data_IF_028845364392
#
_entry.id   IF_028845364392
#
_cell.length_a   1.000
_cell.length_b   1.000
_cell.length_c   1.000
_cell.angle_alpha   90.00
_cell.angle_beta   90.00
_cell.angle_gamma   90.00
#
_symmetry.space_group_name_H-M   'P 1'
#
loop_
_entity.id
_entity.type
_entity.pdbx_description
1 polymer ?
#
# COMPACT_ATOMS: atom_id res chain seq x y z
N UNK A 1 2.10 20.07 3.80
CA UNK A 1 0.91 19.31 3.46
C UNK A 1 0.26 18.50 4.93
N UNK A 2 -0.83 18.35 5.43
CA UNK A 2 -1.02 18.06 6.50
C UNK A 2 -1.04 16.56 6.59
N UNK A 3 -0.55 15.96 7.85
CA UNK A 3 -0.31 14.32 7.68
C UNK A 3 -1.35 14.21 8.55
N UNK A 4 -2.22 12.76 7.48
CA UNK A 4 -3.55 12.43 7.96
C UNK A 4 -2.83 11.43 8.68
N UNK A 5 -3.02 10.71 9.74
CA UNK A 5 -3.07 10.07 10.68
C UNK A 5 -3.15 8.36 10.12
N UNK A 6 -2.73 7.17 9.95
CA UNK A 6 -2.73 6.01 8.96
C UNK A 6 -3.72 5.74 9.24
N UNK A 7 -4.41 5.44 10.43
CA UNK A 7 -5.48 4.93 11.34
C UNK A 7 -6.85 5.93 10.26
N UNK A 8 -6.68 7.01 10.58
CA UNK A 8 -8.31 7.93 9.78
C UNK A 8 -8.10 7.69 8.31
N UNK A 9 -6.97 7.28 7.61
CA UNK A 9 -6.56 7.30 6.61
C UNK A 9 -7.64 5.48 5.70
N UNK A 10 -7.18 5.02 6.69
CA UNK A 10 -7.78 3.36 6.74
C UNK A 10 -9.32 3.29 6.95
N UNK A 11 -9.71 3.95 8.07
CA UNK A 11 -11.35 4.40 8.55
C UNK A 11 -12.06 4.87 7.46
N UNK A 12 -11.09 6.13 6.47
CA UNK A 12 -12.04 6.83 5.71
C UNK A 12 -12.17 6.16 4.05
N UNK A 13 -11.13 5.12 4.13
CA UNK A 13 -11.25 4.54 2.77
C UNK A 13 -11.73 2.82 3.19
N UNK A 14 -12.20 3.00 4.18
CA UNK A 14 -12.97 1.33 4.40
C UNK A 14 -13.76 0.73 3.27
N UNK A 15 -14.28 1.58 2.68
CA UNK A 15 -15.25 0.70 1.70
C UNK A 15 -14.45 0.34 0.83
N UNK A 16 -13.02 1.04 0.41
CA UNK A 16 -12.32 0.67 -0.78
C UNK A 16 -11.47 -0.22 -0.49
N UNK A 17 -11.37 -0.36 0.97
CA UNK A 17 -10.27 -1.31 1.65
C UNK A 17 -11.21 -2.63 1.64
N UNK A 18 -12.34 -2.73 1.92
CA UNK A 18 -13.23 -4.08 1.74
C UNK A 18 -13.89 -4.30 0.50
N UNK A 19 -13.92 -3.50 -0.37
CA UNK A 19 -13.79 -3.44 -2.00
C UNK A 19 -12.52 -4.62 -2.34
N UNK A 20 -11.21 -3.88 -2.02
CA UNK A 20 -10.19 -4.23 -2.08
C UNK A 20 -10.22 -6.41 -1.85
N UNK A 21 -10.01 -6.06 -0.52
CA UNK A 21 -10.16 -7.81 0.13
C UNK A 21 -10.91 -8.56 -0.46
N UNK A 22 -12.16 -8.26 -0.87
CA UNK A 22 -13.26 -8.97 -1.76
C UNK A 22 -12.83 -9.30 -3.14
N UNK A 23 -11.82 -8.54 -3.72
CA UNK A 23 -11.32 -9.09 -5.15
C UNK A 23 -9.82 -9.92 -4.63
N UNK A 24 -9.49 -9.93 -3.65
CA UNK A 24 -8.24 -10.74 -3.20
C UNK A 24 -8.65 -12.13 -3.02
N UNK A 25 -9.97 -12.34 -2.64
CA UNK A 25 -10.16 -13.75 -2.14
C UNK A 25 -11.30 -14.38 -3.26
N UNK A 26 -11.34 -15.04 -4.32
CA UNK A 26 -9.85 -16.49 -3.55
C UNK A 26 -8.51 -16.59 -4.55
N UNK A 27 -8.07 -15.42 -5.51
CA UNK A 27 -7.22 -15.61 -6.38
C UNK A 27 -5.75 -15.60 -6.08
N UNK A 28 -5.58 -13.68 -5.19
CA UNK A 28 -4.42 -13.84 -4.30
C UNK A 28 -3.42 -13.34 -5.40
N UNK A 29 -3.05 -13.23 -6.72
CA UNK A 29 -2.36 -13.46 -7.51
C UNK A 29 -1.62 -11.81 -8.35
N UNK A 30 -2.74 -11.03 -8.48
CA UNK A 30 -1.65 -9.37 -9.10
C UNK A 30 -2.73 -8.56 -8.11
N UNK A 31 -2.05 -8.56 -7.03
CA UNK A 31 -2.36 -7.07 -5.68
C UNK A 31 -1.74 -5.97 -6.60
N UNK A 32 -1.00 -5.77 -7.31
CA UNK A 32 -1.22 -4.29 -8.11
C UNK A 32 -2.31 -4.08 -8.96
N UNK A 33 -2.98 -4.96 -9.94
CA UNK A 33 -3.69 -4.98 -10.87
C UNK A 33 -4.99 -4.57 -9.64
N UNK A 34 -5.73 -5.42 -8.62
CA UNK A 34 -6.37 -4.87 -8.18
C UNK A 34 -6.30 -3.88 -7.18
N UNK A 35 -5.50 -2.86 -6.81
CA UNK A 35 -4.93 -1.71 -6.61
C UNK A 35 -5.60 -0.70 -7.51
N UNK A 36 -5.44 -0.82 -8.59
CA UNK A 36 -5.72 0.09 -10.06
C UNK A 36 -6.87 -0.21 -10.25
N UNK A 37 -7.86 -1.63 -10.03
CA UNK A 37 -8.93 -1.96 -10.22
C UNK A 37 -9.97 -0.91 -9.18
N UNK A 38 -9.64 -0.90 -7.80
CA UNK A 38 -10.30 0.29 -7.27
C UNK A 38 -9.77 1.24 -7.34
N UNK A 39 -8.79 1.72 -7.89
CA UNK A 39 -8.96 3.63 -8.36
C UNK A 39 -9.43 3.33 -9.34
N UNK A 40 -9.41 2.78 -10.19
CA UNK A 40 -10.81 2.59 -11.48
C UNK A 40 -11.92 3.41 -11.10
N UNK A 41 -12.49 2.59 -10.06
CA UNK A 41 -13.85 2.46 -9.84
C UNK A 41 -13.74 3.88 -9.19
N UNK A 42 -13.17 4.54 -8.14
CA UNK A 42 -12.74 5.49 -7.13
C UNK A 42 -12.47 6.58 -8.24
N UNK A 43 -12.30 6.90 -9.58
CA UNK A 43 -12.14 7.53 -10.53
C UNK A 43 -13.56 7.73 -10.94
N UNK A 44 -14.48 6.49 -11.78
CA UNK A 44 -15.85 6.54 -12.08
C UNK A 44 -16.51 7.46 -11.05
N UNK A 45 -16.08 7.21 -9.79
CA UNK A 45 -17.26 8.10 -8.77
C UNK A 45 -16.82 9.85 -8.62
N UNK A 46 -15.48 10.07 -9.41
CA UNK A 46 -15.26 11.64 -9.76
C UNK A 46 -15.74 11.70 -10.98
N UNK A 47 -16.21 10.82 -11.91
CA UNK A 47 -16.76 11.40 -12.88
C UNK A 47 -18.48 11.10 -12.90
N UNK A 48 -19.10 11.02 -11.65
CA UNK A 48 -20.34 11.03 -11.37
C UNK A 48 -21.13 9.84 -11.44
N UNK A 49 -20.75 8.68 -11.46
CA UNK A 49 -20.87 7.22 -11.05
C UNK A 49 -20.94 6.78 -9.50
N UNK A 50 -21.94 7.29 -8.94
CA UNK A 50 -21.78 7.72 -7.25
C UNK A 50 -21.96 6.18 -7.01
N UNK A 51 -21.29 6.54 -5.82
CA UNK A 51 -21.47 5.15 -5.08
C UNK A 51 -21.41 3.76 -5.91
N UNK A 52 -20.17 4.12 -6.56
CA UNK A 52 -19.64 2.47 -7.46
C UNK A 52 -19.10 1.85 -6.45
N UNK A 53 -17.78 2.18 -5.79
CA UNK A 53 -17.44 1.15 -4.82
C UNK A 53 -18.39 0.47 -3.70
N UNK A 54 -18.90 1.86 -3.41
CA UNK A 54 -20.08 0.88 -2.03
C UNK A 54 -21.07 -0.06 -3.14
N UNK A 55 -21.57 0.09 -4.43
CA UNK A 55 -22.60 -1.16 -4.45
C UNK A 55 -21.54 -2.64 -4.89
N UNK A 56 -20.48 -2.23 -5.43
CA UNK A 56 -19.83 -3.95 -5.35
C UNK A 56 -19.96 -4.95 -4.21
N UNK A 57 -20.03 -3.76 -3.06
CA UNK A 57 -20.15 -4.21 -1.68
C UNK A 57 -21.57 -5.58 -1.65
N UNK A 58 -22.61 -4.79 -2.40
CA UNK A 58 -23.56 -5.34 -2.44
C UNK A 58 -24.03 -6.71 -3.58
N UNK A 59 -23.13 -7.02 -4.31
CA UNK A 59 -23.60 -7.93 -5.39
C UNK A 59 -22.95 -9.14 -5.25
N UNK A 60 -23.40 -10.16 -6.26
CA UNK A 60 -22.55 -11.55 -5.87
C UNK A 60 -21.48 -12.39 -6.10
N UNK A 61 -20.34 -13.34 -5.58
CA UNK A 61 -19.27 -13.33 -6.08
C UNK A 61 -19.09 -13.68 -7.99
N UNK A 62 -20.20 -13.79 -8.22
CA UNK A 62 -20.04 -14.09 -9.64
C UNK A 62 -20.79 -12.27 -10.48
N UNK A 63 -21.28 -11.65 -9.90
CA UNK A 63 -21.02 -10.11 -10.58
C UNK A 63 -19.70 -9.71 -10.66
N UNK A 64 -19.55 -10.06 -9.29
CA UNK A 64 -18.16 -9.01 -9.15
C UNK A 64 -16.82 -9.59 -9.87
N UNK A 65 -17.04 -11.21 -10.13
CA UNK A 65 -15.88 -11.84 -11.50
C UNK A 65 -16.21 -11.04 -12.51
N UNK A 66 -17.44 -10.57 -12.98
CA UNK A 66 -17.61 -9.71 -14.11
C UNK A 66 -17.35 -8.41 -14.15
N UNK A 67 -17.61 -7.45 -13.14
CA UNK A 67 -17.34 -6.59 -12.75
C UNK A 67 -15.40 -6.41 -13.19
N UNK A 68 -14.82 -7.49 -12.56
CA UNK A 68 -13.59 -6.92 -12.09
C UNK A 68 -12.46 -7.57 -13.89
N UNK A 69 -13.91 -8.06 -14.84
CA UNK A 69 -13.36 -8.54 -16.28
C UNK A 69 -13.58 -7.10 -16.97
N UNK A 70 -14.77 -6.25 -16.42
CA UNK A 70 -14.80 -5.14 -17.83
C UNK A 70 -13.92 -3.70 -16.97
N UNK A 71 -13.41 -4.23 -15.86
CA UNK A 71 -12.38 -3.63 -15.13
C UNK A 71 -10.94 -3.49 -15.37
N UNK A 72 -10.63 -4.98 -15.92
CA UNK A 72 -9.38 -5.07 -16.84
C UNK A 72 -9.74 -4.55 -17.67
N UNK A 73 -10.76 -4.89 -18.80
CA UNK A 73 -10.91 -4.04 -20.17
C UNK A 73 -10.67 -2.51 -20.20
N UNK A 74 -11.45 -1.93 -18.93
CA UNK A 74 -11.21 -0.33 -18.90
C UNK A 74 -9.65 0.18 -18.70
N UNK A 75 -8.88 -0.80 -18.21
CA UNK A 75 -7.48 -0.74 -17.35
C UNK A 75 -6.91 -0.82 -19.19
N UNK A 76 -6.72 -1.95 -19.71
CA UNK A 76 -6.33 -2.03 -20.93
C UNK A 76 -6.37 -1.04 -21.70
N UNK A 77 -7.88 -0.37 -22.27
CA UNK A 77 -8.27 0.41 -22.85
C UNK A 77 -7.50 1.95 -22.24
N UNK A 78 -6.99 2.38 -21.42
CA UNK A 78 -6.30 3.29 -21.08
C UNK A 78 -4.97 3.26 -21.59
N UNK A 79 -4.21 2.01 -21.37
CA UNK A 79 -2.97 1.80 -21.89
C UNK A 79 -2.63 1.68 -23.59
N UNK A 80 -4.00 2.36 -24.60
CA UNK A 80 -3.84 2.38 -25.90
C UNK A 80 -3.67 3.31 -26.22
N UNK A 81 -3.41 3.39 -27.75
CA UNK A 81 -3.36 4.17 -28.42
C UNK A 81 -3.97 4.71 -29.58
N UNK A 82 -4.76 3.89 -29.76
CA UNK A 82 -5.85 4.31 -30.99
C UNK A 82 -7.56 3.40 -30.60
N UNK A 83 -8.48 4.54 -30.90
CA UNK A 83 -9.72 3.64 -30.88
C UNK A 83 -10.18 2.93 -31.17
N UNK A 84 -9.04 2.44 -32.68
CA UNK A 84 -9.87 0.80 -33.51
C UNK A 84 -9.40 -0.20 -32.53
N UNK A 85 -9.12 -0.49 -31.39
CA UNK A 85 -8.50 -1.07 -30.61
C UNK A 85 -9.87 -1.77 -30.17
N UNK A 86 -10.86 -0.72 -29.79
CA UNK A 86 -11.64 -1.07 -29.19
C UNK A 86 -13.06 -2.12 -29.98
N UNK A 87 -12.34 -2.47 -31.30
CA UNK A 87 -13.34 -3.16 -32.13
C UNK A 87 -12.69 -5.05 -31.86
N UNK A 88 -11.66 -4.85 -31.49
CA UNK A 88 -10.32 -6.00 -31.06
C UNK A 88 -11.14 -6.57 -29.30
N UNK A 89 -10.89 -5.81 -28.51
CA UNK A 89 -11.13 -5.97 -27.60
C UNK A 89 -12.52 -6.61 -26.74
N UNK A 90 -14.01 -5.66 -27.45
CA UNK A 90 -15.12 -6.50 -27.57
C UNK A 90 -15.16 -8.13 -28.36
N UNK A 91 -14.65 -7.97 -28.99
CA UNK A 91 -14.11 -9.86 -29.60
C UNK A 91 -14.34 -10.36 -28.78
N UNK A 92 -13.23 -10.39 -27.39
CA UNK A 92 -12.25 -11.54 -26.33
C UNK A 92 -14.03 -11.72 -25.47
N UNK A 93 -14.99 -11.17 -25.34
CA UNK A 93 -15.94 -11.30 -24.83
C UNK A 93 -17.14 -11.96 -25.42
N UNK A 94 -17.15 -11.78 -27.19
CA UNK A 94 -18.69 -12.71 -27.83
C UNK A 94 -18.79 -14.03 -27.65
N UNK A 95 -19.69 -14.73 -27.35
CA UNK A 95 -19.67 -15.93 -27.53
C UNK A 95 -19.60 -16.89 -28.59
N UNK A 96 -18.82 -17.51 -29.28
CA UNK A 96 -18.69 -18.23 -30.63
C UNK A 96 -20.11 -18.25 -31.46
N UNK A 97 -21.12 -18.66 -30.37
CA UNK A 97 -22.38 -18.54 -31.52
C UNK A 97 -22.85 -17.47 -32.19
N UNK A 98 -22.63 -16.29 -31.69
CA UNK A 98 -23.13 -15.14 -32.19
C UNK A 98 -22.28 -14.37 -33.41
N UNK A 99 -21.36 -14.87 -34.10
CA UNK A 99 -20.34 -14.78 -34.76
C UNK A 99 -21.64 -14.70 -36.27
N UNK A 100 -22.66 -15.46 -36.11
CA UNK A 100 -23.50 -15.16 -37.32
C UNK A 100 -24.48 -14.35 -37.24
N UNK A 101 -25.02 -13.99 -36.54
CA UNK A 101 -25.89 -12.54 -37.15
C UNK A 101 -25.18 -11.17 -37.22
N UNK A 102 -24.87 -10.97 -38.66
CA UNK A 102 -24.19 -9.97 -39.65
C UNK A 102 -24.29 -8.30 -39.00
N UNK A 103 -24.35 -8.40 -37.48
CA UNK A 103 -24.61 -6.97 -37.18
C UNK A 103 -23.54 -6.71 -36.58
N UNK A 104 -22.62 -6.27 -37.76
CA UNK A 104 -21.32 -5.86 -37.01
C UNK A 104 -21.16 -4.34 -36.13
N UNK A 105 -21.97 -4.34 -35.24
CA UNK A 105 -21.70 -2.94 -34.12
C UNK A 105 -20.86 -3.69 -33.04
N UNK A 106 -19.24 -2.99 -32.90
CA UNK A 106 -18.88 -3.40 -31.94
C UNK A 106 -19.28 -2.45 -30.45
N UNK A 107 -20.04 -3.65 -29.65
CA UNK A 107 -20.87 -3.15 -28.14
C UNK A 107 -19.58 -2.79 -27.43
N UNK A 108 -19.14 -1.24 -27.64
CA UNK A 108 -18.20 -0.74 -26.60
C UNK A 108 -19.26 -0.87 -25.17
N UNK A 109 -20.11 -1.06 -24.64
CA UNK A 109 -20.41 -0.80 -23.65
C UNK A 109 -20.09 -1.29 -22.51
N UNK A 110 -20.34 -1.23 -21.30
CA UNK A 110 -20.02 -1.92 -20.19
C UNK A 110 -20.88 -2.19 -19.12
N UNK A 111 -21.75 -3.58 -19.78
CA UNK A 111 -23.17 -3.68 -19.08
C UNK A 111 -23.28 -3.80 -17.58
N UNK A 112 -21.94 -4.99 -17.30
CA UNK A 112 -22.15 -4.66 -15.31
C UNK A 112 -21.68 -3.70 -15.02
N UNK A 113 -21.00 -2.95 -15.61
CA UNK A 113 -20.55 -1.30 -14.74
C UNK A 113 -21.92 -0.29 -15.08
N UNK A 114 -22.56 -0.70 -16.26
CA UNK A 114 -23.58 0.24 -16.20
C UNK A 114 -24.45 0.02 -15.41
N UNK A 115 -24.79 -1.47 -15.01
CA UNK A 115 -26.34 -1.83 -14.69
C UNK A 115 -25.93 -1.36 -12.53
N UNK A 116 -24.69 -1.72 -12.84
CA UNK A 116 -24.11 -1.11 -10.88
C UNK A 116 -24.30 -0.05 -10.94
N UNK A 117 -24.43 1.22 -11.79
CA UNK A 117 -24.37 2.72 -11.41
C UNK A 117 -25.53 2.93 -11.71
N UNK A 118 -26.54 2.31 -12.79
CA UNK A 118 -27.50 2.71 -13.07
C UNK A 118 -27.62 3.82 -14.19
N UNK A 119 -26.53 3.95 -14.69
CA UNK A 119 -25.93 5.30 -15.85
C UNK A 119 -25.20 3.89 -16.95
N UNK A 120 -25.27 4.43 -17.97
CA UNK A 120 -24.20 3.69 -19.46
C UNK A 120 -23.38 4.50 -19.00
N UNK A 121 -22.19 3.61 -19.51
CA UNK A 121 -20.81 3.63 -19.69
C UNK A 121 -20.13 2.63 -20.44
N UNK A 122 -19.53 3.18 -21.41
CA UNK A 122 -18.96 2.46 -22.17
C UNK A 122 -17.63 2.99 -22.53
N UNK A 123 -16.71 2.01 -23.45
CA UNK A 123 -15.25 2.47 -23.34
C UNK A 123 -14.81 3.17 -23.79
N UNK A 124 -15.47 3.98 -24.76
CA UNK A 124 -15.31 5.51 -25.86
C UNK A 124 -15.21 6.34 -24.84
N UNK A 125 -15.96 6.57 -23.22
CA UNK A 125 -15.99 7.10 -22.93
C UNK A 125 -14.37 6.88 -21.66
N UNK A 126 -14.27 6.08 -21.43
CA UNK A 126 -13.37 5.41 -20.51
C UNK A 126 -12.00 6.12 -21.96
N UNK A 127 -11.67 6.08 -23.26
CA UNK A 127 -10.64 6.17 -23.23
C UNK A 127 -10.49 7.56 -23.81
N UNK A 128 -11.77 8.51 -24.18
CA UNK A 128 -11.59 9.88 -24.19
C UNK A 128 -11.04 10.90 -22.71
N UNK A 129 -11.31 9.69 -21.64
CA UNK A 129 -10.73 10.68 -20.08
C UNK A 129 -9.52 9.51 -20.29
N UNK A 130 -9.01 8.91 -20.75
CA UNK A 130 -7.75 8.26 -20.03
C UNK A 130 -6.60 8.89 -19.35
N UNK A 131 -6.63 10.16 -19.79
CA UNK A 131 -4.96 11.07 -19.18
C UNK A 131 -5.68 11.39 -17.67
N UNK A 132 -7.14 11.75 -17.67
CA UNK A 132 -7.45 12.27 -16.04
C UNK A 132 -8.01 10.57 -15.98
N UNK A 133 -7.73 9.78 -16.30
CA UNK A 133 -8.41 8.17 -15.10
C UNK A 133 -6.47 7.78 -14.55
N UNK A 134 -5.36 7.86 -15.88
CA UNK A 134 -4.75 7.41 -15.62
C UNK A 134 -3.64 8.24 -14.72
N UNK A 135 -3.84 9.68 -14.45
CA UNK A 135 -3.24 10.49 -13.48
C UNK A 135 -3.78 10.44 -12.25
N UNK A 136 -5.20 10.01 -12.07
CA UNK A 136 -6.10 9.84 -10.81
C UNK A 136 -5.74 8.08 -10.02
N UNK A 137 -5.71 7.60 -11.27
CA UNK A 137 -5.51 6.41 -10.64
C UNK A 137 -4.10 6.13 -10.13
N UNK A 138 -2.89 6.74 -10.58
CA UNK A 138 -1.39 5.97 -10.00
C UNK A 138 -1.33 7.36 -8.81
N UNK A 139 -2.27 8.98 -8.94
CA UNK A 139 -2.53 8.98 -7.58
C UNK A 139 -3.13 8.48 -6.41
N UNK A 140 -4.00 7.78 -6.90
CA UNK A 140 -4.88 6.85 -5.66
C UNK A 140 -3.64 5.77 -4.78
N UNK A 141 -3.48 4.97 -6.25
CA UNK A 141 -2.33 4.07 -5.87
C UNK A 141 -1.75 3.82 -4.96
N UNK A 142 -0.82 5.74 -5.09
CA UNK A 142 0.48 5.69 -4.14
C UNK A 142 -0.21 6.61 -2.69
N UNK A 143 -1.17 7.46 -3.04
CA UNK A 143 -1.38 8.29 -2.25
C UNK A 143 -2.63 7.29 -0.89
N UNK A 144 -3.43 6.36 -1.11
CA UNK A 144 -4.11 5.40 -0.55
C UNK A 144 -4.06 4.06 -0.38
N UNK A 145 -4.01 3.24 -1.60
CA UNK A 145 -3.75 2.11 -1.79
C UNK A 145 -2.32 1.56 -0.68
N UNK A 146 -0.92 2.31 -1.39
CA UNK A 146 0.24 1.46 -0.61
C UNK A 146 0.13 2.16 0.78
N UNK A 147 -0.76 2.71 1.27
CA UNK A 147 -0.56 3.46 2.81
C UNK A 147 -1.70 2.59 3.52
N UNK A 148 -2.72 2.42 2.94
CA UNK A 148 -4.21 2.21 3.84
C UNK A 148 -4.26 0.83 3.72
N UNK A 149 -3.81 0.41 2.44
CA UNK A 149 -4.21 -1.62 2.18
C UNK A 149 -3.15 -2.31 2.81
N UNK A 150 -2.07 -1.91 3.06
CA UNK A 150 -0.44 -2.71 3.62
C UNK A 150 -0.98 -4.13 4.43
N UNK A 151 -1.74 -3.47 5.60
CA UNK A 151 -2.15 -4.94 6.06
C UNK A 151 -3.06 -6.05 5.86
N UNK A 152 -3.61 -5.63 4.58
CA UNK A 152 -5.13 -6.20 4.27
C UNK A 152 -4.44 -7.23 2.71
N UNK A 153 -2.98 -6.95 2.63
CA UNK A 153 -2.35 -7.44 1.37
C UNK A 153 -2.11 -8.83 1.85
N UNK A 154 -2.44 -10.01 1.30
CA UNK A 154 -1.84 -11.55 1.74
C UNK A 154 -0.60 -11.12 1.40
N UNK A 155 0.06 -12.17 2.17
CA UNK A 155 1.58 -12.22 2.34
C UNK A 155 1.88 -12.58 1.72
N UNK A 156 1.56 -13.87 0.70
CA UNK A 156 1.68 -14.49 -0.93
C UNK A 156 1.95 -12.91 -2.24
N UNK A 157 0.89 -12.20 -1.41
CA UNK A 157 1.39 -11.11 -2.82
C UNK A 157 2.25 -10.36 -2.99
N UNK A 158 2.85 -9.94 -1.34
CA UNK A 158 4.13 -9.59 -1.18
C UNK A 158 5.12 -10.30 -1.42
N UNK A 159 5.37 -11.38 -2.13
CA UNK A 159 6.79 -12.34 -1.75
C UNK A 159 7.71 -11.62 -2.83
N UNK A 160 7.95 -10.82 -3.92
CA UNK A 160 8.82 -10.29 -4.48
C UNK A 160 9.20 -8.83 -3.41
N UNK A 161 8.54 -8.12 -3.06
CA UNK A 161 8.67 -7.07 -2.01
C UNK A 161 8.82 -7.15 -1.29
N UNK A 162 9.15 -8.54 -0.55
CA UNK A 162 9.32 -9.49 0.47
C UNK A 162 10.97 -9.66 0.56
N UNK A 163 11.05 -10.50 -0.84
CA UNK A 163 12.87 -10.86 -0.79
C UNK A 163 13.55 -9.93 -1.20
N UNK A 164 12.91 -8.85 -2.18
CA UNK A 164 13.51 -7.09 -1.96
C UNK A 164 13.90 -6.88 -0.58
N UNK A 165 12.82 -6.43 0.37
CA UNK A 165 12.98 -5.90 1.71
C UNK A 165 14.13 -6.88 2.59
N UNK A 166 13.71 -8.03 2.58
CA UNK A 166 14.77 -9.02 3.31
C UNK A 166 15.96 -8.92 2.86
N UNK A 167 16.28 -9.28 1.21
CA UNK A 167 17.59 -8.91 0.97
C UNK A 167 18.26 -7.31 1.44
N UNK A 168 17.64 -6.63 1.29
CA UNK A 168 17.96 -4.76 1.48
C UNK A 168 18.32 -4.96 2.99
N UNK A 169 17.44 -5.52 3.65
CA UNK A 169 17.42 -5.62 5.10
C UNK A 169 17.83 -6.69 5.75
N UNK A 170 18.47 -7.68 5.02
CA UNK A 170 19.20 -8.66 5.45
C UNK A 170 21.04 -8.22 5.64
N UNK A 171 21.23 -6.74 4.85
CA UNK A 171 22.15 -6.08 5.08
C UNK A 171 21.84 -4.90 6.57
N UNK A 172 20.76 -5.36 7.49
CA UNK A 172 20.55 -4.35 8.37
C UNK A 172 20.99 -5.42 9.64
N UNK A 173 22.16 -4.50 10.40
CA UNK A 173 22.07 -5.45 11.89
C UNK A 173 21.89 -4.08 12.97
N UNK A 174 20.71 -4.61 13.14
CA UNK A 174 20.17 -3.99 14.24
C UNK A 174 21.15 -4.28 15.63
N UNK A 175 21.10 -3.12 16.45
CA UNK A 175 22.30 -3.28 17.42
C UNK A 175 21.65 -2.25 18.52
N UNK A 176 21.60 -2.96 19.91
CA UNK A 176 21.36 -2.10 20.97
C UNK A 176 22.39 -1.54 21.40
N UNK A 177 22.59 -0.11 21.69
CA UNK A 177 23.95 0.56 22.14
C UNK A 177 22.83 0.76 23.52
N UNK A 178 23.23 0.41 24.51
CA UNK A 178 23.08 0.47 25.80
C UNK A 178 24.24 1.62 26.07
N UNK A 179 23.48 2.62 25.90
CA UNK A 179 24.63 3.96 25.95
C UNK A 179 24.52 4.74 27.42
N UNK A 180 25.22 3.39 28.01
CA UNK A 180 25.54 3.96 29.40
C UNK A 180 26.58 3.24 30.18
N UNK A 181 28.17 2.60 29.31
CA UNK A 181 28.81 1.65 29.84
C UNK A 181 29.82 2.48 29.32
N UNK A 182 30.35 3.56 28.89
CA UNK A 182 32.14 3.98 28.84
C UNK A 182 32.34 4.95 30.11
N UNK A 183 32.60 4.99 31.23
CA UNK A 183 33.55 5.64 32.27
C UNK A 183 33.44 5.43 33.92
N UNK A 184 35.07 4.55 33.82
CA UNK A 184 35.04 4.45 35.21
C UNK A 184 35.20 5.35 36.45
N UNK A 185 34.24 4.92 37.40
CA UNK A 185 34.82 5.77 39.02
C UNK A 185 35.18 6.87 38.90
N UNK A 186 34.40 7.48 39.67
CA UNK A 186 34.47 8.20 40.71
C UNK A 186 33.46 8.72 41.69
N UNK A 187 33.25 8.26 43.07
CA UNK A 187 32.34 8.50 44.16
C UNK A 187 32.46 9.62 44.44
N UNK A 188 31.00 10.80 44.19
CA UNK A 188 30.85 11.47 45.55
C UNK A 188 29.25 12.04 45.17
N UNK A 189 28.86 11.43 46.38
CA UNK A 189 27.45 11.75 46.90
C UNK A 189 27.05 13.24 46.76
N UNK A 190 25.72 13.72 46.20
CA UNK A 190 25.17 14.53 46.87
C UNK A 190 23.57 15.04 45.55
N UNK A 191 22.70 14.26 46.47
CA UNK A 191 21.03 14.98 47.04
C UNK A 191 20.17 15.42 45.51
N UNK A 192 19.34 15.01 45.29
CA UNK A 192 17.83 15.78 45.16
C UNK A 192 17.37 16.11 44.07
N UNK A 193 16.84 16.18 42.99
CA UNK A 193 15.92 16.04 42.69
C UNK A 193 15.07 15.83 41.36
N UNK A 194 13.78 15.09 41.31
CA UNK A 194 12.60 15.26 39.99
C UNK A 194 12.76 14.83 39.15
N UNK A 195 12.36 13.32 39.14
CA UNK A 195 11.03 12.97 37.98
C UNK A 195 11.66 13.08 36.08
N UNK A 196 13.01 13.41 35.80
CA UNK A 196 13.13 13.42 34.58
C UNK A 196 13.84 12.36 33.79
N UNK A 197 14.43 11.25 34.67
CA UNK A 197 15.04 9.83 34.52
C UNK A 197 14.29 8.72 33.81
N UNK A 198 12.83 9.03 34.66
CA UNK A 198 12.39 7.78 34.07
C UNK A 198 11.83 7.86 31.96
N UNK A 199 11.50 8.64 31.91
CA UNK A 199 11.20 9.00 30.32
C UNK A 199 12.05 8.68 29.44
N UNK A 200 13.80 9.59 29.70
CA UNK A 200 14.34 9.01 28.71
C UNK A 200 14.98 7.36 28.75
N UNK A 201 14.87 6.82 29.70
CA UNK A 201 15.55 5.57 30.04
C UNK A 201 14.13 4.39 29.67
N UNK A 202 12.95 5.17 29.96
CA UNK A 202 11.43 4.41 28.88
C UNK A 202 11.51 4.08 27.43
N UNK A 203 12.75 5.04 26.91
CA UNK A 203 12.37 5.23 25.91
C UNK A 203 13.46 4.39 24.91
N UNK A 204 15.06 4.62 25.96
CA UNK A 204 16.39 3.76 25.61
C UNK A 204 15.66 2.23 25.79
N UNK A 205 15.04 1.79 26.68
CA UNK A 205 14.81 0.58 26.55
C UNK A 205 13.51 -0.31 25.64
N UNK A 206 13.35 0.76 24.57
CA UNK A 206 12.47 0.33 23.48
C UNK A 206 12.94 0.98 21.80
N UNK A 207 14.34 1.16 22.47
CA UNK A 207 15.02 2.02 20.67
C UNK A 207 16.07 1.02 20.54
N UNK A 208 15.75 0.72 19.64
CA UNK A 208 16.80 0.17 18.32
C UNK A 208 17.91 0.85 17.55
N UNK A 209 19.11 1.08 17.35
CA UNK A 209 19.66 1.59 16.44
C UNK A 209 19.99 0.66 15.27
N UNK A 210 20.03 0.64 14.31
CA UNK A 210 19.70 0.22 12.84
C UNK A 210 20.63 0.80 12.35
N UNK A 211 21.51 -0.05 11.85
CA UNK A 211 22.47 0.64 10.71
C UNK A 211 22.65 0.04 9.19
N UNK A 212 23.17 0.96 8.25
CA UNK A 212 22.76 0.42 6.64
C UNK A 212 24.04 0.07 5.98
N UNK A 213 23.92 -0.74 4.97
CA UNK A 213 25.24 -0.41 4.22
C UNK A 213 25.07 0.63 3.51
N UNK A 214 26.54 0.93 3.41
CA UNK A 214 26.51 2.30 2.84
C UNK A 214 25.92 2.37 0.49
N UNK A 215 25.67 1.28 0.60
CA UNK A 215 25.59 1.17 -1.13
C UNK A 215 24.33 1.29 -1.33
N UNK A 216 22.88 1.65 -0.36
CA UNK A 216 21.27 1.59 -0.63
C UNK A 216 21.09 2.90 0.04
N UNK A 217 20.26 3.23 -0.84
CA UNK A 217 19.33 4.33 -0.21
C UNK A 217 18.07 4.09 1.02
N UNK A 218 17.91 3.72 1.86
CA UNK A 218 17.24 3.32 2.68
C UNK A 218 16.12 4.50 3.38
N UNK A 219 15.52 4.43 2.95
CA UNK A 219 14.30 5.67 3.50
C UNK A 219 13.40 5.64 5.08
N UNK A 220 12.90 6.60 5.31
CA UNK A 220 12.16 6.08 6.71
C UNK A 220 10.64 5.36 6.47
N UNK A 221 10.09 5.36 5.17
CA UNK A 221 8.84 5.26 5.05
C UNK A 221 9.31 3.35 4.68
N UNK A 222 10.70 3.00 4.17
CA UNK A 222 10.77 1.68 3.74
C UNK A 222 11.04 1.05 5.18
N UNK A 223 11.77 1.59 6.56
CA UNK A 223 12.17 0.98 7.62
C UNK A 223 10.47 0.74 8.35
N UNK A 224 9.74 1.90 8.10
CA UNK A 224 8.23 1.84 8.74
C UNK A 224 7.43 0.76 8.37
N UNK A 225 7.83 0.55 7.16
CA UNK A 225 7.22 -0.86 6.31
C UNK A 225 7.75 -2.33 6.95
N UNK A 226 9.28 -1.95 6.98
CA UNK A 226 9.61 -3.31 7.15
C UNK A 226 9.05 -3.75 8.77
N UNK A 227 9.42 -2.68 9.47
CA UNK A 227 9.23 -3.38 11.22
C UNK A 227 7.95 -3.82 11.24
N UNK A 228 7.14 -3.13 10.98
CA UNK A 228 5.54 -3.14 10.83
C UNK A 228 4.87 -4.69 10.29
N UNK A 229 5.53 -4.68 9.17
CA UNK A 229 5.35 -5.85 8.34
C UNK A 229 5.87 -7.44 8.61
N UNK A 230 7.30 -6.70 9.26
CA UNK A 230 7.49 -8.02 9.62
C UNK A 230 7.37 -8.38 11.14
N UNK A 231 7.23 -7.81 12.44
CA UNK A 231 7.36 -7.66 13.69
C UNK A 231 6.02 -7.56 14.40
N UNK A 232 4.98 -7.05 13.01
CA UNK A 232 3.52 -6.37 13.65
C UNK A 232 2.63 -4.90 13.66
N UNK A 233 1.61 -4.92 12.88
CA UNK A 233 0.99 -3.66 12.23
C UNK A 233 1.37 -2.38 12.73
N UNK A 234 2.14 -2.38 14.43
CA UNK A 234 1.94 -1.69 15.24
C UNK A 234 3.04 -1.43 15.59
N UNK A 235 3.95 -2.07 15.98
CA UNK A 235 5.46 -2.25 15.99
C UNK A 235 6.14 -1.01 16.09
N UNK A 236 6.24 0.18 15.52
CA UNK A 236 7.07 1.00 15.16
C UNK A 236 6.08 2.32 16.22
N UNK A 237 6.36 2.78 16.84
CA UNK A 237 6.26 3.99 17.31
C UNK A 237 6.78 5.25 16.81
N UNK A 238 7.91 5.52 16.50
CA UNK A 238 8.86 6.42 16.08
C UNK A 238 9.96 6.18 15.43
N UNK A 239 10.64 6.85 13.70
CA UNK A 239 11.82 6.67 13.53
C UNK A 239 12.30 7.85 13.37
N UNK A 240 13.87 7.87 13.99
CA UNK A 240 14.59 9.01 13.23
C UNK A 240 16.06 8.96 12.83
N UNK A 241 16.30 9.66 11.69
CA UNK A 241 16.97 9.40 10.76
C UNK A 241 17.75 10.52 10.72
N UNK A 242 19.24 10.57 10.59
CA UNK A 242 20.17 11.59 11.27
C UNK A 242 20.24 12.44 9.83
N UNK A 243 19.14 13.50 9.50
CA UNK A 243 19.49 14.24 7.86
C UNK A 243 20.38 15.42 7.89
N UNK A 244 22.04 14.43 8.15
CA UNK A 244 23.03 15.72 7.64
C UNK A 244 22.75 16.43 6.79
N UNK A 245 22.41 17.96 8.07
CA UNK A 245 22.83 19.33 6.56
C UNK A 245 23.41 19.83 6.32
N UNK A 246 24.18 18.99 6.04
CA UNK A 246 25.88 18.93 5.86
C UNK A 246 26.18 18.20 4.57
N UNK A 247 25.12 18.23 3.44
CA UNK A 247 25.31 17.72 2.41
C UNK A 247 26.10 16.45 2.06
N UNK A 248 26.04 15.48 2.95
CA UNK A 248 26.30 13.81 2.66
C UNK A 248 25.14 13.19 2.53
N UNK A 249 25.08 12.55 1.20
CA UNK A 249 23.98 11.88 0.76
C UNK A 249 23.25 10.53 1.49
N UNK A 250 23.74 10.13 1.86
CA UNK A 250 23.47 8.77 2.56
C UNK A 250 23.43 9.29 4.45
N UNK A 251 21.92 8.36 4.50
CA UNK A 251 22.23 8.53 6.80
C UNK A 251 22.56 6.75 6.51
N UNK A 252 23.58 6.96 7.05
CA UNK A 252 24.54 5.03 7.46
C UNK A 252 23.45 4.76 8.77
N UNK A 253 22.66 5.26 9.61
CA UNK A 253 21.74 5.08 10.36
C UNK A 253 20.67 5.89 10.98
N UNK A 254 19.46 4.72 11.34
CA UNK A 254 18.35 5.28 12.03
C UNK A 254 18.38 4.81 13.66
N UNK A 255 17.78 5.47 14.58
CA UNK A 255 16.84 5.48 15.58
C UNK A 255 15.62 4.81 15.25
N UNK A 256 15.17 3.46 15.56
CA UNK A 256 13.82 3.12 15.93
C UNK A 256 13.66 2.90 16.99
N UNK A 257 12.09 3.38 17.44
CA UNK A 257 11.54 3.15 18.75
C UNK A 257 10.09 2.45 18.44
N UNK A 258 10.16 1.37 19.04
CA UNK A 258 8.98 0.45 19.14
C UNK A 258 8.03 0.51 19.84
N UNK A 259 6.61 0.24 20.18
CA UNK A 259 5.72 0.54 20.97
C UNK A 259 5.38 -0.32 22.23
N UNK A 260 6.15 -1.80 22.08
CA UNK A 260 6.43 -2.35 23.17
C UNK A 260 8.00 -2.89 23.50
N UNK A 261 8.14 -3.12 24.56
CA UNK A 261 9.56 -3.98 24.39
C UNK A 261 9.62 -4.72 24.34
N UNK A 262 8.50 -6.07 23.94
CA UNK A 262 8.84 -7.56 23.78
C UNK A 262 8.85 -7.61 21.67
N UNK A 263 8.76 -6.18 21.53
CA UNK A 263 9.36 -5.80 20.33
C UNK A 263 10.73 -6.38 19.94
N UNK A 264 11.39 -5.56 21.12
CA UNK A 264 13.19 -5.37 20.96
C UNK A 264 13.34 -6.96 20.88
N UNK A 265 13.40 -7.92 21.52
CA UNK A 265 13.64 -9.66 22.12
C UNK A 265 13.21 -9.86 20.74
N UNK A 266 12.00 -9.80 19.94
CA UNK A 266 11.80 -10.59 18.97
C UNK A 266 12.34 -9.79 17.92
N UNK A 267 12.66 -8.68 17.88
CA UNK A 267 13.42 -8.26 16.70
C UNK A 267 15.03 -8.76 16.44
N UNK A 268 15.48 -8.76 18.06
CA UNK A 268 17.19 -9.06 18.00
C UNK A 268 17.15 -10.76 18.06
N UNK A 269 15.78 -11.23 17.83
CA UNK A 269 15.92 -13.06 17.73
C UNK A 269 16.15 -13.90 19.17
N UNK A 270 16.03 -12.74 20.53
CA UNK A 270 16.41 -13.26 21.49
C UNK A 270 14.99 -14.15 21.82
N UNK A 271 15.02 -15.58 21.19
CA UNK A 271 13.69 -16.54 21.52
C UNK A 271 13.89 -16.84 23.18
N UNK A 272 12.71 -16.43 23.73
CA UNK A 272 12.63 -17.39 25.11
C UNK A 272 13.31 -18.85 25.30
#
# INVERSE_FOLDING_TARGET
MSWIPIKNLKEYHNIDRVAYARLLYPYGSDCLAYKKIIALWNWLETQGYRNFVYHTLTVSGAVLYCLEMESKLCLQCLNELKLTFLQELSLQFVDEKNKESGESGCDNRLPVMSQLCGKELSLEFIYENKESAKATITKFVRDVCDRAFTDIVPRECLIDEIQFMESTFGLLRPQVNILGQQGNEQVDEEVANGDFCNGEQRISDRSLFVTFSKDQSITRELLHCFFNWRYGDDCVEEITMDDNDSGREECADARVVVRLPSYIARILGENE
#
